data_IF_142665392026
#
_entry.id   IF_142665392026
#
_cell.length_a   1.000
_cell.length_b   1.000
_cell.length_c   1.000
_cell.angle_alpha   90.00
_cell.angle_beta   90.00
_cell.angle_gamma   90.00
#
_symmetry.space_group_name_H-M   'P 1'
#
loop_
_entity.id
_entity.type
_entity.pdbx_description
1 polymer ?
#
# COMPACT_ATOMS: atom_id res chain seq x y z
N UNK A 1 12.04 -12.49 34.69
CA UNK A 1 12.26 -12.61 33.11
C UNK A 1 11.50 -11.24 32.85
N UNK A 2 12.45 -10.34 31.91
CA UNK A 2 11.76 -9.43 31.44
C UNK A 2 10.51 -10.01 30.77
N UNK A 3 9.30 -8.68 30.55
CA UNK A 3 8.45 -9.07 29.73
C UNK A 3 8.64 -8.84 28.89
N UNK A 4 7.59 -9.47 27.44
CA UNK A 4 8.39 -9.10 26.36
C UNK A 4 7.69 -7.45 25.99
N UNK A 5 8.75 -7.26 25.06
CA UNK A 5 8.09 -5.85 24.44
C UNK A 5 6.73 -5.54 23.88
N UNK A 6 5.59 -4.64 24.25
CA UNK A 6 4.60 -4.32 23.75
C UNK A 6 4.15 -3.64 22.31
N UNK A 7 4.17 -3.99 21.08
CA UNK A 7 3.66 -3.34 19.86
C UNK A 7 2.39 -3.36 20.60
N UNK A 8 1.64 -1.69 19.81
CA UNK A 8 0.14 -1.61 19.82
C UNK A 8 0.04 -0.67 18.42
N UNK A 9 -0.29 -1.32 17.43
CA UNK A 9 -0.84 -1.32 16.22
C UNK A 9 -2.46 -0.05 16.32
N UNK A 10 -2.31 1.19 15.90
CA UNK A 10 -3.81 1.72 16.10
C UNK A 10 -4.01 1.64 14.46
N UNK A 11 -5.02 1.64 14.08
CA UNK A 11 -5.95 1.46 13.19
C UNK A 11 -6.94 2.50 12.55
N UNK A 12 -7.61 3.09 11.52
CA UNK A 12 -8.51 3.56 11.06
C UNK A 12 -9.20 2.99 10.23
N UNK A 13 -9.56 1.49 10.07
CA UNK A 13 -10.46 0.75 9.18
C UNK A 13 -9.92 1.02 8.12
N UNK A 14 -9.05 1.39 7.40
CA UNK A 14 -8.76 1.85 6.20
C UNK A 14 -8.35 0.59 5.90
N UNK A 15 -7.97 -0.03 4.62
CA UNK A 15 -7.92 -1.80 4.25
C UNK A 15 -6.33 -1.19 3.84
N UNK A 16 -6.18 -0.77 3.05
CA UNK A 16 -3.99 0.17 2.94
C UNK A 16 -3.29 0.31 3.81
N UNK A 17 -4.20 1.06 4.45
CA UNK A 17 -3.02 1.09 5.71
C UNK A 17 -2.74 0.15 6.77
N UNK A 18 -4.00 -0.54 7.03
CA UNK A 18 -4.14 -1.94 7.56
C UNK A 18 -2.94 -2.46 7.15
N UNK A 19 -2.79 -3.18 5.87
CA UNK A 19 -1.74 -4.13 5.09
C UNK A 19 -0.63 -3.57 5.15
N UNK A 20 -0.53 -1.86 5.31
CA UNK A 20 1.08 -1.98 5.62
C UNK A 20 1.69 -1.79 6.83
N UNK A 21 0.54 -1.44 7.82
CA UNK A 21 0.66 -1.94 9.51
C UNK A 21 1.24 -3.23 9.74
N UNK A 22 0.20 -4.12 9.26
CA UNK A 22 0.42 -5.64 9.78
C UNK A 22 1.44 -5.92 9.05
N UNK A 23 1.73 -5.97 7.82
CA UNK A 23 3.15 -6.56 6.99
C UNK A 23 4.28 -6.14 7.61
N UNK A 24 4.18 -4.73 8.67
CA UNK A 24 5.43 -4.52 9.25
C UNK A 24 5.72 -5.35 10.53
N UNK A 25 4.62 -5.54 11.41
CA UNK A 25 4.07 -6.04 12.46
C UNK A 25 4.47 -7.34 12.30
N UNK A 26 4.34 -8.37 11.27
CA UNK A 26 4.44 -9.51 11.33
C UNK A 26 5.76 -9.68 10.96
N UNK A 27 6.84 -8.88 10.09
CA UNK A 27 8.14 -9.38 10.01
C UNK A 27 8.94 -8.36 11.84
N UNK A 28 8.15 -7.45 11.80
CA UNK A 28 8.70 -7.28 13.14
C UNK A 28 8.52 -8.55 14.36
N UNK A 29 7.38 -9.87 14.19
CA UNK A 29 7.27 -11.03 15.49
C UNK A 29 8.02 -11.52 15.34
N UNK A 30 8.61 -12.18 13.46
CA UNK A 30 9.57 -13.00 12.77
C UNK A 30 10.78 -12.55 13.38
N UNK A 31 11.23 -11.62 13.69
CA UNK A 31 12.76 -11.15 14.16
C UNK A 31 12.95 -10.55 15.44
N UNK A 32 11.55 -10.94 15.95
CA UNK A 32 11.89 -10.26 17.43
C UNK A 32 10.78 -11.37 18.48
N UNK A 33 10.68 -11.55 19.67
CA UNK A 33 9.85 -12.05 20.42
C UNK A 33 9.12 -10.46 21.26
N UNK A 34 7.87 -10.30 20.71
CA UNK A 34 7.07 -9.63 20.56
C UNK A 34 5.27 -9.41 21.30
N UNK A 35 4.98 -9.29 21.83
CA UNK A 35 3.66 -9.24 22.12
C UNK A 35 3.27 -8.02 21.23
N UNK A 36 1.82 -8.23 20.58
CA UNK A 36 1.07 -7.38 19.35
C UNK A 36 -0.19 -7.19 20.12
N UNK A 37 -0.56 -6.31 19.58
CA UNK A 37 -2.26 -5.97 20.26
C UNK A 37 -2.33 -4.84 18.88
N UNK A 38 -4.06 -4.74 18.64
CA UNK A 38 -4.73 -3.89 17.47
C UNK A 38 -5.73 -3.16 18.06
N UNK A 39 -5.78 -2.24 17.77
CA UNK A 39 -6.90 -1.11 18.13
C UNK A 39 -7.66 -0.40 17.03
N UNK A 40 -8.66 -0.33 16.83
CA UNK A 40 -9.22 0.24 15.77
C UNK A 40 -10.07 1.60 16.38
N UNK A 41 -9.28 3.06 16.16
CA UNK A 41 -9.43 4.32 16.67
C UNK A 41 -10.97 5.06 16.54
N UNK A 42 -11.35 6.06 17.60
CA UNK A 42 -12.68 6.24 16.79
C UNK A 42 -12.72 7.11 15.99
N UNK A 43 -13.47 6.79 14.71
CA UNK A 43 -14.54 7.84 13.85
C UNK A 43 -14.55 9.10 14.31
N UNK A 44 -14.07 10.01 14.42
CA UNK A 44 -14.39 11.52 14.29
C UNK A 44 -14.78 12.20 13.33
N UNK A 45 -15.85 12.59 13.04
CA UNK A 45 -16.37 13.05 11.68
C UNK A 45 -16.99 14.66 12.00
N UNK A 46 -17.22 15.59 11.23
CA UNK A 46 -17.85 16.80 11.21
C UNK A 46 -16.88 17.65 11.70
N UNK A 47 -17.36 18.73 12.56
CA UNK A 47 -17.13 19.48 13.72
C UNK A 47 -16.22 18.91 14.60
N UNK A 48 -16.12 17.92 15.10
CA UNK A 48 -15.04 17.17 15.73
C UNK A 48 -14.01 16.65 15.22
N UNK A 49 -13.87 16.12 13.96
CA UNK A 49 -12.83 15.94 13.48
C UNK A 49 -11.56 16.92 12.89
N UNK A 50 -12.12 17.92 12.90
CA UNK A 50 -11.63 19.25 12.18
C UNK A 50 -10.80 20.17 13.94
N UNK A 51 -11.89 19.76 14.82
CA UNK A 51 -11.04 20.56 16.06
C UNK A 51 -9.92 19.53 16.85
N UNK A 52 -10.42 18.18 16.95
CA UNK A 52 -8.96 17.48 17.44
C UNK A 52 -8.18 16.70 16.61
N UNK A 53 -8.52 16.32 15.32
CA UNK A 53 -7.21 15.46 14.33
C UNK A 53 -6.85 16.82 13.74
N UNK A 54 -7.14 18.27 13.15
CA UNK A 54 -6.51 19.06 12.56
C UNK A 54 -5.94 19.91 13.45
N UNK A 55 -6.32 20.44 14.69
CA UNK A 55 -6.22 21.80 15.05
C UNK A 55 -5.47 21.66 16.62
N UNK A 56 -6.56 20.80 17.80
CA UNK A 56 -5.72 20.04 18.72
C UNK A 56 -4.41 19.23 18.79
N UNK A 57 -4.18 18.13 17.47
CA UNK A 57 -3.34 17.57 17.27
C UNK A 57 -2.12 18.13 17.24
N UNK A 58 -1.87 19.14 16.58
CA UNK A 58 -0.76 19.93 16.34
C UNK A 58 -0.17 20.36 17.50
N UNK A 59 -0.72 20.31 19.01
CA UNK A 59 -0.10 20.98 19.95
C UNK A 59 0.49 19.51 21.26
N UNK A 60 0.10 17.99 20.23
CA UNK A 60 0.54 16.70 21.11
C UNK A 60 1.49 17.03 21.58
N UNK A 61 2.35 16.85 20.25
CA UNK A 61 4.01 17.26 20.30
C UNK A 61 4.68 17.42 21.87
N UNK A 62 4.03 18.83 22.13
CA UNK A 62 4.66 19.70 23.06
C UNK A 62 3.47 19.33 24.26
N UNK A 63 2.57 18.89 24.60
CA UNK A 63 1.47 18.85 25.62
C UNK A 63 1.67 18.20 26.98
N UNK A 64 0.97 18.93 28.19
CA UNK A 64 1.38 18.01 29.34
C UNK A 64 0.77 17.33 28.79
N UNK A 65 0.76 15.97 30.15
CA UNK A 65 0.04 14.71 30.31
C UNK A 65 -1.28 15.32 30.35
N UNK A 66 -1.73 15.99 31.15
CA UNK A 66 -3.18 16.55 31.16
C UNK A 66 -3.97 16.90 30.54
N UNK A 67 -3.55 17.85 29.58
CA UNK A 67 -3.36 17.56 27.79
C UNK A 67 -4.14 16.59 27.08
N UNK A 68 -2.79 15.74 26.99
CA UNK A 68 -2.86 14.51 26.45
C UNK A 68 -4.38 13.83 27.18
N UNK A 69 -4.38 13.45 28.44
CA UNK A 69 -5.91 12.96 28.67
C UNK A 69 -7.64 13.53 28.53
N UNK A 70 -6.76 14.76 28.80
CA UNK A 70 -8.24 15.52 28.13
C UNK A 70 -8.74 15.30 26.54
N UNK A 71 -7.62 15.50 25.74
CA UNK A 71 -7.73 15.69 24.28
C UNK A 71 -7.95 13.57 24.53
N UNK A 72 -7.42 12.77 24.44
CA UNK A 72 -8.32 11.03 24.45
C UNK A 72 -9.38 10.71 24.71
N UNK A 73 -9.80 11.49 26.16
CA UNK A 73 -10.95 11.53 26.37
C UNK A 73 -11.76 12.33 25.11
N UNK A 74 -11.78 13.55 25.00
CA UNK A 74 -12.61 13.91 23.86
C UNK A 74 -12.55 13.37 22.13
N UNK A 75 -11.46 13.36 22.25
CA UNK A 75 -11.06 11.69 21.06
C UNK A 75 -12.15 10.58 21.19
N UNK A 76 -12.54 10.35 21.99
CA UNK A 76 -13.22 8.67 22.64
C UNK A 76 -12.10 7.74 22.65
N UNK A 77 -11.02 7.98 23.07
CA UNK A 77 -10.32 6.89 23.14
C UNK A 77 -9.76 6.48 24.49
N UNK A 78 -10.92 6.84 25.55
CA UNK A 78 -10.87 6.30 27.14
C UNK A 78 -11.06 4.24 27.14
N UNK A 79 -11.42 3.72 26.37
CA UNK A 79 -11.45 2.53 26.20
C UNK A 79 -10.20 2.06 25.60
N UNK A 80 -9.51 2.58 24.84
CA UNK A 80 -7.94 1.88 24.38
C UNK A 80 -7.21 2.26 25.89
N UNK A 81 -7.04 3.37 26.05
CA UNK A 81 -6.53 4.04 27.25
C UNK A 81 -6.67 2.82 28.41
N UNK A 82 -7.13 2.66 28.86
CA UNK A 82 -7.72 1.33 30.31
C UNK A 82 -7.40 0.19 29.67
N UNK A 83 -7.90 -0.43 28.47
CA UNK A 83 -7.45 -1.32 27.88
C UNK A 83 -5.64 -1.47 27.67
N UNK A 84 -4.97 -0.75 26.74
CA UNK A 84 -3.75 -0.41 27.49
C UNK A 84 -3.11 -0.66 28.72
N UNK A 85 -3.71 0.10 29.90
CA UNK A 85 -3.45 0.14 30.90
C UNK A 85 -3.23 -1.27 31.64
N UNK A 86 -3.80 -2.00 31.67
CA UNK A 86 -4.59 -3.43 31.48
C UNK A 86 -3.49 -4.28 31.21
N UNK A 87 -2.92 -3.95 30.09
CA UNK A 87 -1.97 -4.56 29.32
C UNK A 87 -0.46 -4.14 29.60
N UNK A 88 -0.13 -3.40 29.83
CA UNK A 88 1.17 -2.79 30.40
C UNK A 88 1.26 -2.33 31.99
N UNK A 89 0.66 -2.96 32.60
CA UNK A 89 0.95 -2.70 34.29
C UNK A 89 2.31 -2.22 34.80
N UNK A 90 3.60 -2.43 34.30
CA UNK A 90 4.34 -2.37 34.75
C UNK A 90 5.26 -1.64 33.91
N UNK A 91 5.11 -1.41 33.36
CA UNK A 91 5.73 -0.11 32.26
C UNK A 91 6.27 -0.98 31.28
N UNK A 92 6.29 -1.52 30.78
CA UNK A 92 7.44 -2.33 29.67
C UNK A 92 7.68 -1.92 28.66
N UNK A 93 8.52 -1.85 27.55
CA UNK A 93 8.70 -1.43 26.44
C UNK A 93 7.84 -1.29 25.33
N UNK A 94 7.19 -0.25 25.08
CA UNK A 94 6.24 -0.19 24.47
C UNK A 94 5.84 0.81 22.86
N UNK A 95 5.78 0.24 21.68
CA UNK A 95 5.44 1.02 20.73
C UNK A 95 4.05 1.11 20.22
N UNK A 96 3.90 2.18 20.25
CA UNK A 96 2.81 2.54 19.18
C UNK A 96 2.92 2.97 17.97
N UNK A 97 2.05 2.69 16.71
CA UNK A 97 2.37 2.39 15.39
C UNK A 97 1.17 2.73 14.66
N UNK A 98 1.24 2.96 13.94
CA UNK A 98 -0.19 3.89 13.05
C UNK A 98 0.24 4.18 11.56
N UNK A 99 -1.20 3.94 10.53
CA UNK A 99 -0.79 4.43 9.63
C UNK A 99 -2.14 5.12 9.12
N UNK A 100 -1.25 6.31 8.37
CA UNK A 100 -2.21 7.31 7.62
C UNK A 100 -2.54 8.93 8.59
N UNK A 101 -3.17 9.43 8.07
CA UNK A 101 -3.35 11.08 9.05
C UNK A 101 -4.51 10.74 10.01
N UNK A 102 -5.64 10.19 9.91
CA UNK A 102 -6.63 10.09 11.24
C UNK A 102 -5.84 9.19 12.08
N UNK A 103 -5.12 8.46 11.96
CA UNK A 103 -4.64 7.36 13.18
C UNK A 103 -3.66 8.16 14.08
N UNK A 104 -2.68 8.77 13.30
CA UNK A 104 -1.63 9.41 13.67
C UNK A 104 -1.55 9.90 15.14
N UNK A 105 -2.17 11.07 15.22
CA UNK A 105 -2.68 11.78 16.02
C UNK A 105 -2.88 11.01 17.48
N UNK A 106 -3.80 9.90 17.76
CA UNK A 106 -4.12 8.93 18.41
C UNK A 106 -2.52 8.03 18.90
N UNK A 107 -1.74 7.96 18.03
CA UNK A 107 -0.22 7.27 18.57
C UNK A 107 0.58 8.18 18.90
N UNK A 108 0.68 9.27 18.56
CA UNK A 108 1.13 10.42 19.11
C UNK A 108 0.85 10.55 20.61
N UNK A 109 -0.28 10.58 20.63
CA UNK A 109 -1.12 10.82 22.15
C UNK A 109 -0.85 9.53 23.24
N UNK A 110 -1.04 8.82 22.86
CA UNK A 110 -0.55 7.21 23.54
C UNK A 110 0.59 6.88 23.78
N UNK A 111 1.34 7.43 22.71
CA UNK A 111 2.94 6.66 23.13
C UNK A 111 3.44 8.28 24.53
N UNK A 112 3.33 9.44 23.96
CA UNK A 112 3.37 10.29 24.90
C UNK A 112 2.86 10.25 26.62
N UNK A 113 1.13 9.15 26.26
CA UNK A 113 0.82 9.12 28.01
C UNK A 113 1.11 7.99 28.50
N UNK A 114 1.65 6.87 27.92
CA UNK A 114 2.75 5.65 27.87
C UNK A 114 3.84 5.72 28.20
N UNK A 115 4.67 6.41 28.07
CA UNK A 115 5.83 6.89 27.66
C UNK A 115 6.47 5.92 27.25
N UNK A 116 6.09 5.83 25.62
CA UNK A 116 6.68 4.65 24.69
C UNK A 116 7.00 5.30 23.79
N UNK A 117 7.36 5.03 22.45
CA UNK A 117 7.84 5.15 21.04
C UNK A 117 6.41 5.16 20.31
N UNK A 118 6.64 6.59 19.16
CA UNK A 118 5.52 6.39 18.41
C UNK A 118 6.09 6.15 16.84
N UNK A 119 5.87 5.30 15.97
CA UNK A 119 5.78 5.37 14.34
C UNK A 119 4.58 5.71 13.43
N UNK A 120 4.91 6.32 12.79
CA UNK A 120 4.03 6.38 11.71
C UNK A 120 4.01 6.21 10.43
N UNK A 121 3.33 5.51 9.28
CA UNK A 121 3.91 4.77 8.52
C UNK A 121 2.93 5.89 7.44
N UNK A 122 3.44 6.44 6.36
CA UNK A 122 3.50 7.30 5.59
C UNK A 122 3.31 8.86 6.21
N UNK A 123 3.27 9.92 5.35
CA UNK A 123 3.18 11.05 5.61
C UNK A 123 1.66 11.88 6.16
N UNK A 124 1.74 11.95 7.59
CA UNK A 124 0.35 12.73 8.45
C UNK A 124 0.45 13.88 7.84
N UNK A 125 -0.91 14.54 6.87
CA UNK A 125 -1.05 15.79 6.19
C UNK A 125 -1.06 16.92 7.22
N UNK A 126 -1.53 16.97 8.73
CA UNK A 126 -1.18 18.16 9.47
C UNK A 126 0.15 17.56 10.67
N UNK A 127 0.59 16.79 10.93
CA UNK A 127 1.55 16.71 11.84
C UNK A 127 2.56 16.79 11.24
N UNK A 128 2.55 15.50 9.91
CA UNK A 128 4.21 16.19 9.68
C UNK A 128 4.77 14.55 10.08
N UNK A 129 5.93 14.46 10.04
CA UNK A 129 6.78 13.39 10.72
C UNK A 129 7.60 13.75 11.96
N UNK A 130 7.64 15.03 11.89
CA UNK A 130 8.56 15.48 13.30
C UNK A 130 8.57 14.97 14.18
N UNK A 131 6.83 15.01 14.74
CA UNK A 131 6.50 14.90 16.56
C UNK A 131 7.12 13.50 16.32
N UNK A 132 7.51 12.14 15.84
CA UNK A 132 7.36 10.97 15.64
C UNK A 132 8.51 10.58 15.85
N UNK A 133 8.79 9.15 16.92
CA UNK A 133 10.00 8.90 17.06
C UNK A 133 10.58 8.11 15.50
N UNK A 134 9.80 7.67 15.37
CA UNK A 134 10.08 6.98 13.88
C UNK A 134 8.64 7.26 12.79
N UNK A 135 9.50 7.33 11.51
CA UNK A 135 8.44 7.09 10.60
C UNK A 135 9.17 6.96 9.30
N UNK A 136 7.89 5.98 8.25
CA UNK A 136 8.04 5.22 7.34
C UNK A 136 7.60 5.82 6.13
N UNK A 137 8.27 6.84 5.24
CA UNK A 137 7.59 7.82 4.22
C UNK A 137 7.88 7.04 2.92
N UNK A 138 6.98 6.84 2.08
CA UNK A 138 7.55 6.83 0.31
C UNK A 138 8.12 8.06 -0.19
N UNK A 139 9.14 7.82 -0.82
CA UNK A 139 9.80 8.41 -1.14
C UNK A 139 9.35 9.67 -2.01
N UNK A 140 8.42 9.25 -2.64
CA UNK A 140 7.65 10.21 -3.65
C UNK A 140 6.87 11.29 -2.71
N UNK A 141 6.78 10.96 -1.23
CA UNK A 141 6.59 12.20 0.05
C UNK A 141 7.45 13.26 -0.40
N UNK A 142 9.17 12.92 -0.41
CA UNK A 142 9.92 13.69 -0.61
C UNK A 142 10.41 14.27 1.03
N UNK A 143 9.82 13.49 1.82
CA UNK A 143 10.43 13.52 3.41
C UNK A 143 11.56 13.03 3.88
N UNK A 144 12.36 13.73 4.36
CA UNK A 144 13.66 13.16 5.08
C UNK A 144 13.84 13.51 6.64
N UNK A 145 14.86 13.10 7.07
CA UNK A 145 15.48 13.27 8.77
C UNK A 145 16.09 12.19 9.74
N UNK A 146 16.23 11.99 10.58
CA UNK A 146 16.72 11.60 10.93
C UNK A 146 15.78 10.30 11.60
N UNK A 147 14.63 11.20 11.99
CA UNK A 147 13.59 9.26 12.47
C UNK A 147 13.06 8.68 10.79
N UNK A 148 13.60 9.06 9.75
CA UNK A 148 12.30 8.60 8.61
C UNK A 148 13.42 7.51 8.33
N UNK A 149 13.01 6.50 7.68
CA UNK A 149 12.94 5.63 6.84
C UNK A 149 12.07 5.99 5.96
N UNK A 150 12.76 6.27 4.55
CA UNK A 150 12.28 6.46 3.39
C UNK A 150 12.31 4.91 2.90
N UNK A 151 10.96 4.36 1.90
CA UNK A 151 10.97 3.10 1.04
C UNK A 151 10.38 4.22 -0.66
N UNK A 152 10.67 2.99 -1.06
CA UNK A 152 10.44 3.10 -2.60
C UNK A 152 9.33 2.32 -3.38
N UNK A 153 8.47 1.09 -2.45
CA UNK A 153 7.06 0.72 -2.09
C UNK A 153 6.48 1.17 -1.21
N UNK A 154 5.07 0.83 -0.98
CA UNK A 154 4.41 0.16 0.06
C UNK A 154 4.94 -0.94 0.69
N UNK A 155 5.04 -0.82 2.13
CA UNK A 155 5.34 -2.20 3.00
C UNK A 155 4.07 -3.06 2.54
N UNK A 156 3.84 -4.10 2.55
CA UNK A 156 2.96 -5.19 3.04
C UNK A 156 2.97 -6.89 3.52
N UNK A 157 2.13 -7.60 3.32
CA UNK A 157 1.97 -8.68 4.22
C UNK A 157 2.70 -9.86 3.20
N UNK A 158 2.89 -9.52 1.95
CA UNK A 158 3.50 -10.51 1.30
C UNK A 158 5.10 -11.19 1.62
N UNK A 159 4.69 -12.55 1.78
CA UNK A 159 6.03 -13.46 2.31
C UNK A 159 5.90 -14.93 1.66
N UNK A 160 6.68 -15.98 1.58
CA UNK A 160 6.63 -17.27 0.80
C UNK A 160 5.86 -17.89 1.74
N UNK A 161 5.16 -18.06 2.95
CA UNK A 161 4.55 -18.93 3.43
C UNK A 161 2.97 -18.54 2.83
N UNK A 162 2.85 -17.10 2.94
CA UNK A 162 1.41 -16.43 2.19
C UNK A 162 1.30 -17.27 0.97
N UNK A 163 2.20 -16.77 0.23
CA UNK A 163 1.68 -17.23 -1.27
C UNK A 163 1.97 -18.62 -1.30
N UNK A 164 2.76 -19.15 -0.61
CA UNK A 164 2.22 -20.84 -1.17
C UNK A 164 0.82 -20.90 -0.75
N UNK A 165 0.49 -20.68 0.73
CA UNK A 165 -0.76 -21.18 1.01
C UNK A 165 -2.16 -20.64 0.23
N UNK A 166 -1.90 -19.29 -0.24
CA UNK A 166 -2.73 -18.40 -0.80
C UNK A 166 -2.57 -18.99 -2.61
N UNK A 167 -1.68 -19.75 -2.89
CA UNK A 167 -1.65 -20.23 -4.01
C UNK A 167 -2.40 -21.75 -3.97
N UNK A 168 -2.32 -22.82 -3.11
CA UNK A 168 -2.82 -23.80 -2.90
C UNK A 168 -4.66 -23.73 -2.85
N UNK A 169 -4.82 -22.54 -2.16
CA UNK A 169 -6.73 -22.06 -2.26
C UNK A 169 -6.97 -22.22 -3.67
N UNK A 170 -5.94 -21.21 -4.04
CA UNK A 170 -6.40 -20.22 -5.51
C UNK A 170 -6.55 -21.71 -6.67
N UNK A 171 -5.51 -22.54 -6.46
CA UNK A 171 -5.86 -23.42 -7.69
C UNK A 171 -6.48 -24.58 -7.36
N UNK A 172 -7.01 -24.92 -5.71
CA UNK A 172 -8.36 -25.61 -5.74
C UNK A 172 -9.23 -25.01 -6.28
N UNK A 173 -9.66 -23.89 -6.67
CA UNK A 173 -10.92 -23.33 -6.89
C UNK A 173 -10.87 -22.67 -8.34
N UNK A 174 -9.35 -22.39 -9.01
CA UNK A 174 -9.24 -22.23 -10.37
C UNK A 174 -8.09 -23.60 -10.56
N UNK A 175 -8.59 -24.17 -11.49
CA UNK A 175 -7.06 -25.45 -11.52
C UNK A 175 -6.29 -24.56 -12.87
N UNK A 176 -4.93 -25.03 -12.70
CA UNK A 176 -4.23 -24.26 -13.99
C UNK A 176 -4.39 -25.44 -15.25
N UNK A 177 -4.36 -25.07 -16.49
CA UNK A 177 -4.22 -26.11 -17.28
C UNK A 177 -3.19 -25.81 -17.95
N UNK A 178 -2.15 -24.84 -18.02
CA UNK A 178 -0.77 -24.54 -18.85
C UNK A 178 0.01 -24.20 -17.77
N UNK A 179 1.41 -24.81 -17.82
CA UNK A 179 2.43 -24.49 -17.06
C UNK A 179 2.79 -23.61 -16.29
N UNK A 180 2.28 -22.20 -17.23
CA UNK A 180 2.74 -20.94 -16.87
C UNK A 180 1.46 -19.80 -17.26
N UNK A 181 1.42 -19.06 -16.14
CA UNK A 181 0.32 -18.41 -15.58
C UNK A 181 0.34 -16.99 -15.65
N UNK A 182 0.23 -16.11 -16.33
CA UNK A 182 -0.05 -14.48 -15.68
C UNK A 182 -0.99 -13.78 -15.20
N UNK A 183 -0.56 -13.00 -13.93
CA UNK A 183 -1.96 -12.30 -13.43
C UNK A 183 -1.70 -10.95 -13.84
N UNK A 184 -3.71 -10.99 -14.05
CA UNK A 184 -3.95 -8.99 -14.73
C UNK A 184 -4.49 -8.43 -13.16
N UNK A 185 -3.87 -7.83 -12.66
CA UNK A 185 -4.78 -7.02 -11.44
C UNK A 185 -5.25 -5.73 -11.88
N UNK A 186 -6.51 -5.34 -11.87
CA UNK A 186 -7.00 -4.21 -12.45
C UNK A 186 -7.33 -3.37 -11.26
N UNK A 187 -6.74 -1.98 -11.01
CA UNK A 187 -7.05 -1.22 -10.24
C UNK A 187 -8.47 -0.59 -10.39
N UNK A 188 -8.63 0.73 -9.92
CA UNK A 188 -9.89 1.63 -10.43
C UNK A 188 -9.69 3.23 -10.07
N UNK A 189 -11.16 3.91 -10.56
CA UNK A 189 -10.97 4.88 -10.21
C UNK A 189 -10.86 5.51 -9.16
N UNK A 190 -9.95 6.70 -9.12
CA UNK A 190 -9.99 7.35 -7.91
C UNK A 190 -9.60 9.16 -8.04
N UNK A 191 -9.02 9.80 -7.27
CA UNK A 191 -8.84 11.37 -7.56
C UNK A 191 -8.00 11.82 -8.74
N UNK A 192 -7.16 10.64 -9.54
CA UNK A 192 -6.47 11.31 -10.30
C UNK A 192 -6.76 10.42 -11.62
N UNK A 193 -6.91 9.23 -11.50
CA UNK A 193 -6.78 8.14 -12.66
C UNK A 193 -8.42 7.81 -12.58
N UNK A 194 -8.79 6.87 -14.00
CA UNK A 194 -9.96 6.34 -14.21
C UNK A 194 -9.27 5.48 -15.27
N UNK A 195 -10.38 4.22 -15.07
CA UNK A 195 -10.23 3.02 -16.06
C UNK A 195 -11.46 2.85 -16.67
N UNK A 196 -11.62 3.40 -17.43
CA UNK A 196 -12.58 3.94 -18.57
C UNK A 196 -12.72 2.05 -19.62
N UNK A 197 -13.91 1.97 -19.92
CA UNK A 197 -14.68 0.38 -20.81
C UNK A 197 -13.52 1.12 -21.90
N UNK A 198 -13.00 1.84 -22.70
CA UNK A 198 -12.18 2.49 -23.51
C UNK A 198 -10.39 1.78 -23.37
N UNK A 199 -10.41 1.81 -22.64
CA UNK A 199 -8.76 1.32 -22.18
C UNK A 199 -9.05 -0.32 -21.67
N UNK A 200 -10.19 -0.79 -21.26
CA UNK A 200 -10.23 -1.98 -21.01
C UNK A 200 -10.24 -2.72 -22.54
N UNK A 201 -11.31 -2.43 -23.26
CA UNK A 201 -11.21 -2.97 -25.12
C UNK A 201 -10.10 -2.49 -25.41
N UNK A 202 -8.65 -1.91 -25.50
CA UNK A 202 -7.88 -1.44 -25.86
C UNK A 202 -6.48 -2.66 -25.41
N UNK A 203 -6.77 -2.38 -24.27
CA UNK A 203 -5.56 -3.69 -23.73
C UNK A 203 -5.95 -4.63 -23.60
N UNK A 204 -6.80 -5.62 -22.45
CA UNK A 204 -7.13 -6.48 -22.13
C UNK A 204 -7.15 -7.35 -23.92
N UNK A 205 -7.59 -7.15 -24.72
CA UNK A 205 -7.91 -8.34 -25.87
C UNK A 205 -6.09 -8.63 -25.94
N UNK A 206 -5.45 -7.58 -26.44
CA UNK A 206 -3.75 -7.64 -26.54
C UNK A 206 -3.39 -8.85 -25.81
N UNK A 207 -3.53 -8.58 -24.21
CA UNK A 207 -3.09 -9.38 -23.14
C UNK A 207 -3.19 -10.90 -23.63
N UNK A 208 -4.64 -10.70 -23.81
CA UNK A 208 -5.62 -12.19 -24.40
C UNK A 208 -4.95 -13.10 -25.66
N UNK A 209 -4.94 -12.20 -26.30
CA UNK A 209 -4.21 -12.71 -27.34
C UNK A 209 -2.48 -13.68 -27.43
N UNK A 210 -1.68 -12.26 -26.57
CA UNK A 210 -0.47 -12.50 -26.50
C UNK A 210 -0.66 -13.79 -25.44
N UNK A 211 -1.28 -14.03 -24.32
CA UNK A 211 -1.43 -15.03 -23.63
C UNK A 211 -1.67 -16.97 -24.37
N UNK A 212 -2.57 -16.45 -25.32
CA UNK A 212 -3.17 -17.76 -26.41
C UNK A 212 -1.99 -17.78 -27.45
N UNK A 213 -1.01 -17.33 -28.08
CA UNK A 213 0.20 -17.13 -28.65
C UNK A 213 1.34 -18.12 -27.74
N UNK A 214 1.09 -18.03 -26.63
CA UNK A 214 2.21 -18.36 -25.93
C UNK A 214 2.07 -19.38 -25.13
N UNK A 215 0.47 -19.60 -24.87
CA UNK A 215 -0.31 -21.07 -24.31
C UNK A 215 0.03 -20.72 -22.70
N UNK A 216 -0.80 -19.16 -22.42
CA UNK A 216 -0.50 -18.89 -21.16
C UNK A 216 -2.07 -19.29 -20.10
N UNK A 217 -1.78 -19.46 -19.34
CA UNK A 217 -3.24 -19.37 -17.96
C UNK A 217 -3.10 -18.03 -17.82
N UNK A 218 -4.50 -17.18 -17.70
CA UNK A 218 -4.81 -15.78 -17.39
C UNK A 218 -5.33 -16.04 -16.16
N UNK A 219 -5.15 -15.34 -14.81
CA UNK A 219 -5.58 -15.32 -13.48
C UNK A 219 -6.38 -13.58 -13.56
N UNK A 220 -7.12 -12.90 -13.62
CA UNK A 220 -7.59 -11.46 -13.78
C UNK A 220 -8.48 -11.32 -12.34
N UNK A 221 -8.21 -10.21 -12.18
CA UNK A 221 -8.87 -9.41 -10.94
C UNK A 221 -8.93 -8.18 -10.84
N UNK A 222 -10.28 -7.45 -10.48
CA UNK A 222 -10.50 -6.05 -10.22
C UNK A 222 -10.43 -5.56 -8.41
N UNK A 223 -10.51 -4.47 -8.95
CA UNK A 223 -10.55 -3.65 -7.15
C UNK A 223 -11.92 -3.39 -7.07
N UNK A 224 -12.35 -3.40 -5.81
CA UNK A 224 -13.34 -2.16 -5.09
C UNK A 224 -13.96 -0.94 -5.93
N UNK A 225 -12.60 -0.30 -6.51
CA UNK A 225 -12.73 0.89 -6.95
C UNK A 225 -13.13 0.78 -8.55
N UNK A 226 -13.04 -0.39 -9.18
CA UNK A 226 -13.16 -1.01 -10.73
C UNK A 226 -14.86 0.06 -11.03
N UNK A 227 -14.75 0.45 -11.98
CA UNK A 227 -16.44 0.90 -12.13
C UNK A 227 -17.07 -0.06 -12.76
N UNK A 228 -18.48 -0.27 -12.57
CA UNK A 228 -19.43 -1.48 -13.28
C UNK A 228 -18.95 -1.50 -14.71
N UNK A 229 -19.19 -0.45 -15.40
CA UNK A 229 -18.75 0.19 -16.69
C UNK A 229 -17.80 -0.38 -17.35
N UNK A 230 -16.87 -0.42 -16.56
CA UNK A 230 -15.45 -0.96 -16.70
C UNK A 230 -15.35 -2.70 -16.69
N UNK A 231 -15.98 -3.08 -15.70
CA UNK A 231 -16.17 -4.36 -14.93
C UNK A 231 -17.10 -5.30 -15.86
N UNK A 232 -18.09 -4.52 -16.81
CA UNK A 232 -18.88 -5.53 -17.50
C UNK A 232 -18.15 -5.30 -18.90
N UNK A 233 -17.18 -4.50 -19.63
CA UNK A 233 -16.10 -4.60 -20.47
C UNK A 233 -14.85 -5.73 -20.45
N UNK A 234 -14.78 -5.93 -19.08
CA UNK A 234 -13.80 -7.04 -18.59
C UNK A 234 -15.05 -8.54 -19.06
N UNK A 235 -16.22 -8.25 -18.58
CA UNK A 235 -15.98 -9.93 -18.21
C UNK A 235 -17.00 -9.93 -20.01
N UNK A 236 -17.74 -8.94 -20.87
CA UNK A 236 -17.50 -9.29 -22.03
C UNK A 236 -16.70 -9.69 -22.86
N UNK A 237 -14.90 -9.68 -22.88
CA UNK A 237 -14.10 -9.83 -23.54
C UNK A 237 -13.50 -10.72 -22.79
N UNK A 238 -13.50 -11.46 -21.69
CA UNK A 238 -13.32 -12.55 -20.71
C UNK A 238 -13.85 -13.85 -20.86
N UNK A 239 -15.61 -13.55 -21.62
CA UNK A 239 -16.28 -14.48 -21.27
C UNK A 239 -16.14 -15.80 -22.37
N UNK A 240 -15.51 -16.78 -21.64
CA UNK A 240 -15.44 -18.25 -23.21
C UNK A 240 -14.08 -17.64 -24.20
N UNK A 241 -13.57 -17.16 -22.84
CA UNK A 241 -11.69 -17.81 -23.61
C UNK A 241 -11.59 -18.63 -22.75
N UNK A 242 -10.73 -19.80 -23.35
CA UNK A 242 -10.35 -20.70 -22.50
C UNK A 242 -8.83 -20.67 -21.90
N UNK A 243 -8.49 -19.35 -22.38
CA UNK A 243 -7.08 -18.73 -20.86
C UNK A 243 -7.50 -18.10 -20.15
N UNK A 244 -8.41 -17.74 -19.57
CA UNK A 244 -9.11 -17.08 -18.52
C UNK A 244 -9.31 -18.31 -17.71
N UNK A 245 -8.41 -18.91 -16.87
CA UNK A 245 -8.97 -19.39 -15.42
C UNK A 245 -9.73 -19.20 -14.77
N UNK A 246 -9.40 -18.07 -14.37
CA UNK A 246 -10.17 -16.67 -13.03
C UNK A 246 -10.25 -15.23 -13.64
N UNK A 247 -11.75 -15.29 -13.16
CA UNK A 247 -12.23 -13.66 -13.50
C UNK A 247 -12.59 -13.55 -11.90
N UNK A 248 -12.12 -12.63 -10.82
CA UNK A 248 -12.90 -12.19 -10.03
C UNK A 248 -12.76 -10.81 -9.72
N UNK A 249 -14.00 -10.42 -9.59
CA UNK A 249 -14.87 -8.96 -9.83
C UNK A 249 -14.87 -8.76 -8.14
N UNK A 250 -14.12 -7.99 -8.06
CA UNK A 250 -14.29 -6.86 -6.65
C UNK A 250 -15.49 -6.55 -6.15
N UNK A 251 -16.42 -6.47 -6.56
CA UNK A 251 -18.01 -6.12 -6.69
C UNK A 251 -18.47 -6.88 -6.00
N UNK A 252 -18.41 -8.34 -6.55
CA UNK A 252 -19.14 -9.65 -6.48
C UNK A 252 -18.78 -10.43 -5.41
N UNK A 253 -17.42 -10.39 -5.46
CA UNK A 253 -16.44 -11.01 -4.24
C UNK A 253 -15.89 -10.22 -3.57
N UNK A 254 -15.71 -10.80 -2.29
CA UNK A 254 -14.91 -9.98 -0.95
C UNK A 254 -13.52 -10.22 -0.77
N UNK A 255 -13.40 -11.78 -1.47
CA UNK A 255 -12.14 -12.04 -1.20
C UNK A 255 -10.86 -11.30 -2.35
N UNK A 256 -9.95 -11.49 -1.23
CA UNK A 256 -9.03 -11.22 -1.98
C UNK A 256 -7.85 -11.95 -2.99
N UNK A 257 -7.88 -12.54 -4.05
CA UNK A 257 -7.41 -13.19 -4.56
C UNK A 257 -5.70 -13.02 -5.37
N UNK A 258 -5.11 -11.59 -4.85
CA UNK A 258 -3.97 -11.25 -4.97
C UNK A 258 -2.81 -12.02 -4.52
N UNK A 259 -2.54 -12.58 -3.01
CA UNK A 259 -1.49 -13.09 -2.95
C UNK A 259 -1.16 -14.61 -3.59
N UNK A 260 -3.03 -15.46 -3.98
CA UNK A 260 -2.76 -16.43 -4.49
C UNK A 260 -2.23 -16.39 -5.92
N UNK A 261 -2.58 -15.69 -6.59
CA UNK A 261 -2.13 -14.63 -8.35
C UNK A 261 -0.59 -14.90 -8.37
N UNK A 262 -0.31 -14.24 -6.94
CA UNK A 262 1.77 -13.58 -7.08
C UNK A 262 2.54 -15.03 -6.91
N UNK A 263 1.27 -16.02 -5.91
CA UNK A 263 2.00 -17.33 -5.44
C UNK A 263 2.41 -18.47 -6.93
N UNK A 264 1.35 -18.29 -7.98
CA UNK A 264 1.05 -18.75 -8.69
C UNK A 264 1.95 -18.53 -10.43
N UNK A 265 1.37 -17.04 -10.35
CA UNK A 265 1.97 -16.71 -11.71
C UNK A 265 3.33 -16.52 -12.07
N UNK A 266 3.79 -16.64 -13.02
CA UNK A 266 5.40 -16.15 -13.75
C UNK A 266 5.51 -14.25 -13.74
N UNK A 267 4.58 -13.48 -13.88
CA UNK A 267 4.46 -12.59 -14.76
C UNK A 267 2.92 -11.54 -14.07
N UNK A 268 2.87 -10.27 -13.64
CA UNK A 268 2.14 -9.68 -13.37
C UNK A 268 1.85 -8.00 -14.27
N UNK A 269 0.67 -8.33 -14.67
CA UNK A 269 0.34 -6.69 -15.71
C UNK A 269 -0.63 -6.41 -14.74
N UNK A 270 -0.07 -5.07 -13.78
CA UNK A 270 -0.87 -4.10 -13.29
C UNK A 270 -0.89 -2.77 -13.79
N UNK A 271 -2.54 -2.18 -13.21
CA UNK A 271 -2.54 -0.79 -13.89
C UNK A 271 -1.92 -0.07 -12.75
N UNK A 272 -1.50 1.36 -13.13
CA UNK A 272 -0.48 2.46 -12.58
C UNK A 272 -1.12 2.94 -11.45
N UNK A 273 -2.25 2.62 -11.31
CA UNK A 273 -3.32 3.45 -10.35
C UNK A 273 -3.21 3.00 -8.92
N UNK A 274 -2.86 1.55 -8.69
CA UNK A 274 -2.78 0.70 -7.65
C UNK A 274 -0.88 0.33 -7.46
N UNK A 275 -0.59 1.67 -6.24
CA UNK A 275 0.43 1.44 -5.45
C UNK A 275 0.78 0.21 -4.79
N UNK A 276 -0.45 -0.52 -4.32
CA UNK A 276 -0.56 -1.49 -3.55
C UNK A 276 -0.06 -3.03 -4.19
N UNK A 277 -0.88 -2.52 -4.74
CA UNK A 277 -0.84 -4.19 -5.96
C UNK A 277 0.55 -4.32 -6.26
N UNK A 278 1.09 -2.89 -7.17
CA UNK A 278 2.21 -2.79 -7.98
C UNK A 278 3.62 -3.33 -6.57
N UNK A 279 3.48 -3.04 -5.18
CA UNK A 279 4.41 -3.14 -4.06
C UNK A 279 4.27 -4.75 -3.76
N UNK A 280 3.11 -5.34 -3.97
CA UNK A 280 2.97 -6.42 -3.31
C UNK A 280 3.28 -7.03 -4.04
N UNK A 281 3.03 -6.93 -5.78
CA UNK A 281 3.95 -7.80 -7.19
C UNK A 281 5.71 -7.94 -6.82
N UNK A 282 6.17 -6.63 -6.83
CA UNK A 282 7.54 -6.58 -6.75
C UNK A 282 7.69 -7.56 -5.33
N UNK A 283 7.34 -7.60 -4.43
CA UNK A 283 7.56 -7.59 -3.46
C UNK A 283 7.37 -9.49 -3.06
N UNK A 284 6.37 -10.16 -3.65
CA UNK A 284 6.47 -11.33 -4.44
C UNK A 284 7.75 -12.13 -5.21
N UNK A 285 8.34 -10.87 -5.79
CA UNK A 285 9.45 -10.95 -6.75
C UNK A 285 9.16 -11.06 -8.12
N UNK A 286 7.95 -10.89 -8.70
CA UNK A 286 7.90 -11.37 -10.12
C UNK A 286 8.61 -10.09 -10.86
N UNK A 287 8.37 -10.38 -12.21
CA UNK A 287 8.15 -9.29 -13.29
C UNK A 287 6.66 -8.58 -13.52
N UNK A 288 6.93 -7.05 -13.21
CA UNK A 288 5.57 -6.36 -13.31
C UNK A 288 5.50 -5.70 -14.81
N UNK A 289 4.28 -5.84 -15.13
CA UNK A 289 4.47 -4.84 -16.20
C UNK A 289 3.12 -3.61 -15.27
N UNK A 290 3.52 -2.43 -15.60
CA UNK A 290 2.56 -1.29 -14.80
C UNK A 290 2.01 -0.62 -16.69
N UNK A 291 1.05 -1.16 -16.09
CA UNK A 291 -0.23 -0.50 -17.42
C UNK A 291 -0.74 0.89 -17.21
N UNK A 292 -0.16 1.86 -17.93
CA UNK A 292 -0.71 2.79 -17.73
C UNK A 292 -2.30 3.43 -17.91
N UNK A 293 -3.32 4.11 -17.40
CA UNK A 293 -4.34 4.29 -17.31
C UNK A 293 -5.21 5.50 -17.46
N UNK A 294 -6.05 5.91 -17.90
CA UNK A 294 -6.34 7.53 -18.04
C UNK A 294 -6.06 8.23 -17.00
N UNK A 295 -6.26 9.45 -17.05
CA UNK A 295 -6.37 10.44 -16.12
C UNK A 295 -7.56 11.25 -16.08
N UNK A 296 -7.89 11.88 -14.88
CA UNK A 296 -9.04 12.36 -14.77
C UNK A 296 -8.38 13.87 -15.50
N UNK A 297 -9.19 14.60 -16.05
CA UNK A 297 -9.36 15.89 -17.14
C UNK A 297 -9.47 17.07 -16.33
N UNK A 298 -9.04 17.99 -16.12
CA UNK A 298 -9.62 19.15 -15.25
C UNK A 298 -8.38 20.11 -15.46
N UNK A 299 -8.95 21.56 -14.23
CA UNK A 299 -8.10 22.59 -13.98
C UNK A 299 -6.95 21.67 -12.27
N UNK A 300 -7.39 20.72 -12.18
CA UNK A 300 -6.96 20.20 -10.79
C UNK A 300 -5.44 19.62 -11.71
N UNK A 301 -5.66 19.19 -13.00
CA UNK A 301 -4.65 18.25 -13.54
C UNK A 301 -3.89 19.09 -14.54
N UNK A 302 -4.13 20.25 -14.84
CA UNK A 302 -3.50 21.51 -15.18
C UNK A 302 -2.55 22.05 -13.67
N UNK A 303 -3.19 22.25 -13.08
CA UNK A 303 -2.22 22.88 -11.91
C UNK A 303 -1.11 21.65 -11.55
N UNK A 304 -1.56 20.42 -11.61
CA UNK A 304 -0.12 19.32 -11.23
C UNK A 304 0.70 19.45 -12.38
N UNK A 305 0.39 19.46 -13.80
CA UNK A 305 1.21 19.63 -15.19
C UNK A 305 2.08 20.36 -14.65
N UNK A 306 1.26 22.13 -14.64
CA UNK A 306 2.62 23.32 -14.07
C UNK A 306 3.07 22.40 -12.75
N UNK A 307 2.81 22.20 -11.95
CA UNK A 307 3.80 21.98 -11.17
C UNK A 307 4.72 21.02 -11.25
N UNK A 308 4.77 19.96 -11.87
CA UNK A 308 5.75 19.16 -12.26
C UNK A 308 6.56 19.61 -13.69
N UNK A 309 6.60 20.90 -14.76
CA UNK A 309 7.44 21.61 -15.14
C UNK A 309 7.74 22.48 -14.35
N UNK A 310 7.41 23.28 -13.20
CA UNK A 310 8.09 24.41 -12.53
C UNK A 310 8.99 22.96 -11.14
N UNK A 311 9.31 22.07 -11.53
CA UNK A 311 10.00 21.01 -10.90
C UNK A 311 11.14 20.83 -11.47
N UNK A 312 10.53 20.32 -12.89
CA UNK A 312 11.75 20.23 -13.28
C UNK A 312 12.44 21.03 -13.90
N UNK A 313 12.12 22.31 -14.30
CA UNK A 313 13.10 23.76 -14.29
C UNK A 313 13.29 23.98 -13.09
N UNK A 314 13.65 23.54 -11.79
CA UNK A 314 14.16 23.59 -10.82
C UNK A 314 14.14 24.94 -10.05
N UNK A 315 12.67 25.41 -10.59
CA UNK A 315 11.95 26.66 -9.99
C UNK A 315 11.25 26.05 -8.87
N UNK A 316 10.49 24.89 -8.37
CA UNK A 316 10.51 24.56 -7.19
C UNK A 316 10.62 23.06 -6.79
N UNK A 317 10.77 23.41 -5.49
CA UNK A 317 11.25 21.99 -5.04
C UNK A 317 10.26 20.37 -5.42
N UNK A 318 10.83 19.13 -5.48
CA UNK A 318 9.84 17.81 -5.36
C UNK A 318 9.22 17.74 -4.57
N UNK A 319 9.34 18.31 -3.22
CA UNK A 319 8.47 18.00 -2.48
C UNK A 319 6.71 18.92 -2.49
N UNK A 320 7.09 19.77 -3.84
CA UNK A 320 5.81 20.13 -3.80
C UNK A 320 5.07 19.69 -5.54
N UNK A 321 5.21 18.71 -5.64
CA UNK A 321 4.84 17.45 -6.53
C UNK A 321 3.84 16.82 -5.33
N UNK A 322 2.81 16.34 -6.42
CA UNK A 322 1.32 16.18 -5.86
C UNK A 322 0.48 15.34 -6.67
N UNK A 323 -0.27 14.33 -6.34
CA UNK A 323 -0.90 13.39 -7.26
C UNK A 323 -0.29 12.54 -8.38
N UNK A 324 -0.72 12.85 -9.93
CA UNK A 324 -0.41 11.98 -10.70
C UNK A 324 1.51 12.27 -11.22
N UNK A 325 1.82 13.09 -10.70
CA UNK A 325 3.35 13.55 -11.21
C UNK A 325 4.40 13.14 -9.98
N UNK A 326 3.99 12.71 -8.77
CA UNK A 326 4.57 11.95 -7.50
C UNK A 326 4.66 10.34 -8.14
N UNK A 327 3.16 9.69 -8.57
CA UNK A 327 3.53 8.58 -9.14
C UNK A 327 4.11 7.75 -10.27
N UNK A 328 4.24 9.09 -10.87
CA UNK A 328 5.27 8.78 -12.47
C UNK A 328 6.25 8.78 -12.00
N UNK A 329 6.81 9.83 -11.01
CA UNK A 329 8.32 9.53 -10.47
C UNK A 329 8.46 8.20 -9.69
N UNK A 330 7.51 8.02 -8.86
CA UNK A 330 7.82 6.11 -8.16
C UNK A 330 8.18 5.20 -9.16
N UNK A 331 6.98 5.43 -10.22
CA UNK A 331 6.86 4.30 -11.43
C UNK A 331 8.38 4.13 -11.97
N UNK A 332 9.06 5.01 -12.36
CA UNK A 332 10.29 5.47 -13.01
C UNK A 332 11.40 4.88 -11.80
N UNK A 333 11.24 5.15 -10.30
CA UNK A 333 12.22 5.07 -9.49
C UNK A 333 12.14 3.58 -9.68
N UNK A 334 11.03 2.56 -9.48
CA UNK A 334 11.11 1.08 -10.06
C UNK A 334 11.18 0.45 -11.25
N UNK A 335 11.39 0.92 -12.08
CA UNK A 335 11.49 1.12 -13.74
C UNK A 335 13.46 1.02 -13.75
N UNK A 336 14.10 2.28 -13.03
CA UNK A 336 15.64 2.09 -12.97
C UNK A 336 15.72 1.56 -11.90
N UNK A 337 15.26 0.77 -11.36
CA UNK A 337 15.82 -0.65 -9.99
C UNK A 337 15.60 -1.73 -10.78
N UNK A 338 14.98 -1.85 -11.83
CA UNK A 338 14.41 -3.36 -13.38
C UNK A 338 13.24 -3.88 -12.12
N UNK A 339 12.50 -2.70 -11.52
CA UNK A 339 11.77 -3.94 -10.16
C UNK A 339 10.12 -4.23 -11.37
N UNK A 340 10.37 -3.05 -12.15
CA UNK A 340 8.99 -3.16 -13.14
C UNK A 340 9.50 -2.71 -14.47
N UNK A 341 8.34 -3.14 -15.73
CA UNK A 341 8.03 -2.30 -16.67
C UNK A 341 7.27 -1.84 -17.17
N UNK A 342 7.31 0.15 -17.68
CA UNK A 342 6.10 1.13 -17.79
C UNK A 342 5.65 0.40 -19.25
N UNK A 343 4.43 0.11 -19.00
CA UNK A 343 3.50 -0.19 -20.38
C UNK A 343 2.61 0.78 -20.83
N UNK A 344 2.61 1.50 -22.39
CA UNK A 344 1.57 2.36 -22.55
C UNK A 344 0.75 2.04 -23.22
N UNK A 345 -0.74 2.15 -23.16
CA UNK A 345 -1.73 1.98 -24.42
C UNK A 345 -1.43 2.20 -25.31
N UNK A 346 -0.38 3.28 -25.75
CA UNK A 346 -0.38 3.86 -27.23
C UNK A 346 1.20 2.85 -27.68
N UNK A 347 1.73 2.48 -27.15
CA UNK A 347 2.70 1.50 -27.93
C UNK A 347 2.64 0.40 -27.18
N UNK A 348 1.37 -0.19 -26.35
CA UNK A 348 1.01 -1.53 -26.08
C UNK A 348 2.02 -2.74 -26.68
N UNK A 349 2.15 -3.04 -27.68
CA UNK A 349 2.48 -4.11 -28.81
C UNK A 349 4.18 -4.61 -28.53
N UNK A 350 4.97 -2.73 -28.27
CA UNK A 350 6.12 -2.56 -28.65
C UNK A 350 6.28 -2.86 -27.05
N UNK A 351 5.68 -2.36 -25.95
CA UNK A 351 6.34 -2.44 -24.66
C UNK A 351 6.25 -3.42 -24.03
N UNK A 352 4.70 -4.48 -24.20
CA UNK A 352 4.70 -5.98 -24.25
C UNK A 352 5.91 -6.85 -24.69
N UNK A 353 6.17 -6.23 -25.97
CA UNK A 353 7.07 -7.43 -26.43
C UNK A 353 8.62 -7.26 -25.65
N UNK A 354 9.14 -6.04 -25.12
CA UNK A 354 9.91 -5.81 -24.08
C UNK A 354 10.03 -6.16 -23.08
N UNK A 355 8.78 -6.32 -22.33
CA UNK A 355 8.52 -6.50 -21.22
C UNK A 355 8.69 -8.08 -21.08
N UNK A 356 8.08 -9.33 -21.93
CA UNK A 356 8.37 -10.93 -22.76
C UNK A 356 9.71 -10.90 -22.50
N UNK A 357 10.38 -10.03 -23.15
CA UNK A 357 11.73 -10.76 -23.17
C UNK A 357 12.67 -10.69 -22.01
N UNK A 358 12.16 -10.09 -20.95
CA UNK A 358 13.16 -10.41 -19.63
C UNK A 358 12.46 -11.72 -19.05
N UNK A 359 13.52 -12.17 -18.83
CA UNK A 359 13.34 -13.96 -17.45
C UNK A 359 12.57 -13.56 -17.12
N UNK A 360 11.41 -14.42 -16.82
CA UNK A 360 10.46 -14.51 -15.76
C UNK A 360 11.02 -15.47 -14.64
N UNK A 361 12.78 -14.78 -13.44
CA UNK A 361 12.87 -14.86 -12.51
C UNK A 361 12.22 -14.19 -11.30
N UNK A 362 12.29 -15.04 -10.49
CA UNK A 362 11.65 -14.18 -8.79
C UNK A 362 12.81 -13.28 -8.17
N UNK A 363 12.89 -12.13 -7.80
CA UNK A 363 13.84 -11.39 -6.69
C UNK A 363 13.54 -11.58 -5.79
N UNK A 364 14.27 -11.62 -4.79
CA UNK A 364 14.22 -11.63 -3.59
C UNK A 364 14.67 -10.28 -2.77
N UNK A 365 15.10 -9.61 -3.13
CA UNK A 365 16.15 -7.95 -2.94
C UNK A 365 15.30 -7.16 -2.39
N UNK A 366 13.72 -7.40 -2.70
CA UNK A 366 12.67 -6.05 -2.10
C UNK A 366 11.68 -6.84 -1.43
N UNK A 367 11.73 -6.06 0.12
CA UNK A 367 11.07 -5.97 1.05
C UNK A 367 11.15 -4.90 2.26
N UNK A 368 9.71 -3.68 1.65
CA UNK A 368 10.44 -2.87 2.47
C UNK A 368 9.69 -3.35 3.59
N UNK A 369 8.28 -4.32 4.10
CA UNK A 369 8.38 -4.21 5.69
C UNK A 369 9.03 -5.10 6.40
N UNK A 370 10.03 -5.58 5.62
CA UNK A 370 11.51 -6.66 6.32
C UNK A 370 12.40 -5.28 6.50
N UNK A 371 12.52 -4.42 5.93
CA UNK A 371 13.45 -3.27 6.12
C UNK A 371 13.38 -2.17 6.82
N UNK A 372 12.17 -1.75 7.02
CA UNK A 372 10.90 -1.23 8.39
C UNK A 372 11.22 -2.00 9.62
N UNK A 373 11.00 -3.06 9.74
CA UNK A 373 10.93 -4.47 10.82
C UNK A 373 12.32 -3.80 11.41
N UNK A 374 13.28 -4.16 10.63
CA UNK A 374 14.88 -3.98 11.25
C UNK A 374 15.10 -2.53 11.55
N UNK A 375 14.78 -1.67 10.90
CA UNK A 375 15.04 -0.40 11.65
C UNK A 375 14.24 0.11 12.48
N UNK A 376 13.41 -0.13 12.56
CA UNK A 376 12.48 0.03 14.07
C UNK A 376 12.93 -0.81 15.46
N UNK A 377 13.00 -2.27 14.72
CA UNK A 377 13.39 -2.95 15.91
C UNK A 377 15.02 -2.43 16.71
N UNK A 378 16.23 -1.97 15.78
CA UNK A 378 16.97 -1.36 15.98
C UNK A 378 16.95 -0.60 16.91
N UNK A 379 15.78 0.40 16.73
CA UNK A 379 16.16 2.02 17.23
C UNK A 379 15.14 1.59 18.60
N UNK A 380 14.23 0.82 18.30
CA UNK A 380 13.22 0.65 19.81
C UNK A 380 13.86 -0.33 20.92
N UNK A 381 13.97 -0.99 20.03
CA UNK A 381 14.75 -2.19 21.40
C UNK A 381 16.21 -2.02 22.13
N UNK A 382 16.80 -0.95 21.29
CA UNK A 382 18.14 -0.48 21.76
C UNK A 382 18.71 0.13 22.67
#
# INVERSE_FOLDING_TARGET
>A
MNEKPLLVLLNEGTRGHLVQSRGIRDRMCELTSLESVEFEVPHLTGFDKIRYVKFHSKKLSKASTHFIDLWLKKAGAEKIVDQIAMLNPKGRQILFMSAGSTAAPYCLALARRFGGKSCVIMTPSILGVKPFDMAIVPKHDGRSGPNVLVTLGAPNSICPALLEEQEKELLSDYPAHHKEAWGILIGGDDLNYTIAPLWVNKVLPTLLEAAEGADIDLYITTSRRTQAAAENAIVKICSGNPRVRMLLLASQDPRNPVPGILGHCSRVFCTEDSVSMISESVTAGLQVAAVTVGHHHGFKRLLQELTEYLVDTKILSTKCLWGVPRFNRMMEDFENQDFLTIVTPRNLINDLARFLQRPACRRTDFNEAARAARWIIARWLS
#
